data_IF_637979760431
#
_entry.id   IF_637979760431
#
_cell.length_a   1.000
_cell.length_b   1.000
_cell.length_c   1.000
_cell.angle_alpha   90.00
_cell.angle_beta   90.00
_cell.angle_gamma   90.00
#
_symmetry.space_group_name_H-M   'P 1'
#
loop_
_entity.id
_entity.type
_entity.pdbx_description
1 polymer ?
#
# COMPACT_ATOMS: atom_id res chain seq x y z
N UNK A 1 3.50 25.88 -6.16
CA UNK A 1 3.84 27.83 -5.78
C UNK A 1 3.88 27.07 -4.28
N UNK A 2 5.04 27.86 -3.50
CA UNK A 2 5.49 27.62 -1.79
C UNK A 2 5.91 26.49 -1.53
N UNK A 3 7.10 26.25 -1.88
CA UNK A 3 8.50 25.36 -0.48
C UNK A 3 8.01 26.13 0.77
N UNK A 4 8.02 25.27 1.78
CA UNK A 4 7.59 26.04 3.65
C UNK A 4 8.47 25.13 3.97
N UNK A 5 10.10 24.72 4.41
CA UNK A 5 10.18 23.51 4.74
C UNK A 5 9.88 23.97 6.34
N UNK A 6 10.05 22.73 7.46
CA UNK A 6 10.44 22.30 8.81
C UNK A 6 10.88 21.03 9.09
N UNK A 7 11.75 20.95 9.47
CA UNK A 7 12.35 19.24 9.23
C UNK A 7 11.97 18.79 10.43
N UNK A 8 10.94 17.59 10.05
CA UNK A 8 10.51 16.64 10.24
C UNK A 8 10.21 15.06 9.71
N UNK A 9 10.04 13.85 10.38
CA UNK A 9 10.42 12.74 9.58
C UNK A 9 9.07 12.77 8.60
N UNK A 10 9.88 12.60 7.27
CA UNK A 10 9.10 12.30 6.18
C UNK A 10 7.81 11.36 5.67
N UNK A 11 7.35 11.69 6.50
CA UNK A 11 6.07 10.57 5.90
C UNK A 11 5.01 11.02 5.13
N UNK A 12 4.99 10.23 4.17
CA UNK A 12 3.80 10.25 2.90
C UNK A 12 2.71 9.26 3.00
N UNK A 13 1.45 9.51 3.18
CA UNK A 13 0.06 8.37 3.34
C UNK A 13 -0.47 8.55 1.41
N UNK A 14 -0.48 7.27 1.09
CA UNK A 14 -0.97 6.63 0.09
C UNK A 14 -1.95 6.26 0.24
N UNK A 15 -2.95 6.02 -1.15
CA UNK A 15 -4.32 5.54 -0.84
C UNK A 15 -4.12 3.97 -2.22
N UNK A 16 -4.37 2.66 -1.61
CA UNK A 16 -4.80 2.15 -2.45
C UNK A 16 -4.88 2.35 -4.22
N UNK A 17 -4.01 2.26 -5.30
CA UNK A 17 -4.32 2.29 -6.94
C UNK A 17 -4.30 3.85 -6.78
N UNK A 18 -4.38 5.10 -5.90
CA UNK A 18 -4.72 6.01 -6.88
C UNK A 18 -3.24 7.09 -7.14
N UNK A 19 -2.07 6.31 -7.13
CA UNK A 19 -1.16 6.69 -7.64
C UNK A 19 -1.44 6.36 -9.33
N UNK A 20 -1.51 5.48 -10.41
CA UNK A 20 -2.02 5.97 -11.25
C UNK A 20 -2.20 6.85 -11.71
N UNK A 21 -3.18 7.48 -10.80
CA UNK A 21 -4.64 8.21 -11.33
C UNK A 21 -3.86 9.88 -11.29
N UNK A 22 -2.74 10.07 -10.66
CA UNK A 22 -1.60 11.25 -10.28
C UNK A 22 -0.80 11.73 -11.48
N UNK A 23 -0.94 12.99 -11.32
CA UNK A 23 -0.32 13.45 -12.66
C UNK A 23 1.49 13.07 -12.55
N UNK A 24 2.11 12.76 -13.54
CA UNK A 24 3.49 12.80 -13.30
C UNK A 24 4.07 11.08 -12.87
N UNK A 25 2.54 10.56 -12.79
CA UNK A 25 3.16 8.56 -12.38
C UNK A 25 3.79 8.51 -13.54
N UNK A 26 4.65 7.49 -13.07
CA UNK A 26 5.48 6.42 -14.32
C UNK A 26 5.74 5.43 -13.29
N UNK A 27 5.77 4.39 -14.19
CA UNK A 27 5.61 2.91 -13.33
C UNK A 27 7.50 2.72 -13.07
N UNK A 28 7.99 2.03 -12.35
CA UNK A 28 9.17 1.56 -11.98
C UNK A 28 9.73 1.06 -13.12
N UNK A 29 11.03 1.71 -13.80
CA UNK A 29 12.00 0.73 -14.79
C UNK A 29 12.16 -0.66 -13.99
N UNK A 30 11.83 -1.48 -15.15
CA UNK A 30 12.26 -3.13 -15.02
C UNK A 30 13.29 -3.58 -14.17
N UNK A 31 12.97 -4.37 -12.67
CA UNK A 31 14.29 -4.17 -12.04
C UNK A 31 14.35 -3.68 -10.80
N UNK A 32 13.82 -2.50 -11.08
CA UNK A 32 14.28 -1.41 -9.64
C UNK A 32 12.57 -1.25 -9.42
N UNK A 33 12.79 -1.09 -8.03
CA UNK A 33 11.36 -0.53 -6.84
C UNK A 33 11.52 0.99 -7.52
N UNK A 34 10.13 1.59 -7.45
CA UNK A 34 10.32 2.82 -7.28
C UNK A 34 10.45 3.69 -6.02
N UNK A 35 10.62 4.68 -6.26
CA UNK A 35 11.59 5.86 -4.55
C UNK A 35 10.40 7.18 -5.17
N UNK A 36 9.88 7.23 -3.73
CA UNK A 36 9.05 9.28 -3.83
C UNK A 36 10.46 9.37 -3.38
N UNK A 37 10.62 10.70 -3.68
CA UNK A 37 11.58 12.06 -3.52
C UNK A 37 10.75 13.05 -3.23
N UNK A 38 11.16 13.69 -2.09
CA UNK A 38 10.89 15.01 -1.40
C UNK A 38 11.90 16.30 -1.40
N UNK A 39 12.23 17.15 -2.42
CA UNK A 39 12.82 18.10 -2.09
C UNK A 39 14.43 17.50 -2.15
N UNK A 40 14.83 16.62 -3.12
CA UNK A 40 16.05 15.59 -3.64
C UNK A 40 16.25 14.59 -2.69
N UNK A 41 14.93 14.30 -1.94
CA UNK A 41 15.45 13.34 -0.51
C UNK A 41 14.40 12.23 -0.59
N UNK A 42 15.04 11.04 -0.41
CA UNK A 42 14.17 9.69 -0.95
C UNK A 42 12.98 9.66 0.83
N UNK A 43 11.47 9.93 0.78
CA UNK A 43 11.24 9.36 1.82
C UNK A 43 10.30 7.99 2.01
N UNK A 44 9.78 8.03 3.31
CA UNK A 44 9.08 6.82 3.63
C UNK A 44 7.87 6.90 3.39
N UNK A 45 6.96 5.93 2.31
CA UNK A 45 6.10 5.75 1.51
C UNK A 45 4.95 4.67 2.78
N UNK A 46 4.37 5.33 3.34
CA UNK A 46 3.22 3.98 4.07
C UNK A 46 1.75 4.46 3.45
N UNK A 47 1.25 2.80 3.10
CA UNK A 47 0.07 2.61 2.64
C UNK A 47 -0.84 2.55 4.55
N UNK A 48 -1.48 3.25 4.78
CA UNK A 48 -2.55 3.06 5.74
C UNK A 48 -4.40 2.36 5.37
N UNK A 49 -3.96 2.30 4.03
CA UNK A 49 -5.39 1.56 3.22
C UNK A 49 -4.84 0.54 2.63
N UNK A 50 -4.76 -0.97 2.91
CA UNK A 50 -4.31 -1.82 2.57
C UNK A 50 -5.09 -3.36 3.56
N UNK A 51 -6.29 -3.94 2.64
CA UNK A 51 -6.55 -5.24 2.93
C UNK A 51 -5.74 -6.49 2.94
N UNK A 52 -5.79 -7.25 4.58
CA UNK A 52 -6.12 -8.62 4.42
C UNK A 52 -6.95 -9.58 4.74
N UNK A 53 -6.83 -10.49 4.49
CA UNK A 53 -7.41 -11.53 5.07
C UNK A 53 -6.89 -12.97 5.90
N UNK A 54 -7.20 -13.47 6.75
CA UNK A 54 -6.85 -14.69 7.39
C UNK A 54 -8.16 -15.77 7.47
N UNK A 55 -7.76 -16.77 6.88
CA UNK A 55 -8.91 -18.05 6.33
C UNK A 55 -9.12 -18.50 7.43
N UNK A 56 -8.58 -18.72 8.93
CA UNK A 56 -9.18 -19.11 10.02
C UNK A 56 -10.28 -18.06 10.70
N UNK A 57 -10.15 -16.69 10.53
CA UNK A 57 -10.45 -16.05 11.40
C UNK A 57 -12.22 -16.03 10.69
N UNK A 58 -12.06 -16.04 9.23
CA UNK A 58 -13.23 -15.98 7.94
C UNK A 58 -13.77 -16.88 7.98
N UNK A 59 -13.04 -18.74 8.33
CA UNK A 59 -14.11 -20.06 8.90
C UNK A 59 -14.80 -19.65 9.85
N UNK A 60 -14.41 -19.08 11.45
CA UNK A 60 -15.10 -18.69 12.35
C UNK A 60 -16.17 -18.19 12.62
N UNK A 61 -16.17 -17.22 11.07
CA UNK A 61 -17.55 -16.27 10.92
C UNK A 61 -18.25 -16.98 9.75
N UNK A 62 -18.01 -18.06 9.25
CA UNK A 62 -18.66 -18.54 8.54
C UNK A 62 -18.28 -17.62 6.91
N UNK A 63 -17.25 -16.81 6.50
CA UNK A 63 -17.28 -15.92 5.38
C UNK A 63 -16.38 -16.73 4.37
N UNK A 64 -17.09 -16.79 3.05
CA UNK A 64 -16.44 -17.24 2.15
C UNK A 64 -14.96 -16.30 1.75
N UNK A 65 -13.79 -16.82 1.09
CA UNK A 65 -12.83 -15.59 0.50
C UNK A 65 -13.52 -14.58 -0.69
N UNK A 66 -14.01 -13.66 -0.17
CA UNK A 66 -14.32 -12.92 -1.40
C UNK A 66 -13.29 -12.59 -2.63
N UNK A 67 -12.02 -12.43 -2.26
CA UNK A 67 -10.83 -12.28 -3.48
C UNK A 67 -9.67 -12.91 -3.08
N UNK A 68 -9.07 -13.32 -3.46
CA UNK A 68 -7.62 -14.27 -3.40
C UNK A 68 -6.42 -13.36 -3.68
N UNK A 69 -6.62 -11.71 -3.55
CA UNK A 69 -6.12 -10.71 -3.04
C UNK A 69 -5.67 -10.90 -1.85
N UNK A 70 -6.54 -11.05 -0.86
CA UNK A 70 -6.76 -10.35 0.11
C UNK A 70 -5.66 -11.49 0.92
N UNK A 71 -5.61 -12.85 0.95
CA UNK A 71 -4.58 -13.60 1.12
C UNK A 71 -3.21 -13.41 1.22
N UNK A 72 -2.50 -13.18 2.29
CA UNK A 72 -1.02 -13.15 2.28
C UNK A 72 -0.36 -14.36 1.94
N UNK A 73 -0.63 -15.56 1.41
CA UNK A 73 -0.37 -16.79 0.59
C UNK A 73 0.94 -16.40 -0.25
N UNK A 74 0.44 -15.25 -1.24
CA UNK A 74 1.83 -15.33 -2.01
C UNK A 74 2.04 -13.58 -1.56
N UNK A 75 3.20 -13.64 -0.83
CA UNK A 75 3.61 -12.75 -0.17
C UNK A 75 4.96 -11.69 -1.31
N UNK A 76 5.23 -12.54 -2.60
CA UNK A 76 6.20 -12.00 -3.00
C UNK A 76 5.66 -11.15 -3.91
N UNK A 77 4.27 -11.50 -5.05
CA UNK A 77 3.28 -10.70 -5.74
C UNK A 77 3.28 -9.16 -5.16
N UNK A 78 2.47 -9.71 -3.55
CA UNK A 78 2.31 -8.52 -2.93
C UNK A 78 3.75 -7.22 -2.66
N UNK A 79 4.71 -7.68 -2.10
CA UNK A 79 5.89 -6.73 -2.14
C UNK A 79 6.49 -6.80 -4.05
N UNK A 80 6.33 -7.36 -4.87
CA UNK A 80 5.84 -6.99 -6.24
C UNK A 80 5.81 -5.34 -6.55
N UNK A 81 4.17 -5.52 -6.26
CA UNK A 81 2.54 -4.68 -6.26
C UNK A 81 3.47 -3.19 -5.50
N UNK A 82 4.08 -3.38 -4.21
CA UNK A 82 4.42 -2.20 -3.58
C UNK A 82 5.76 -1.75 -4.04
N UNK A 83 6.53 -2.51 -4.68
CA UNK A 83 7.67 -2.05 -5.25
C UNK A 83 7.43 -1.43 -6.18
N UNK A 84 6.41 -1.52 -7.08
CA UNK A 84 5.71 -0.73 -8.54
C UNK A 84 5.41 0.06 -8.28
N UNK A 85 4.84 0.64 -6.81
CA UNK A 85 3.93 1.30 -6.40
C UNK A 85 4.61 2.39 -5.77
N UNK A 86 5.98 1.75 -5.08
CA UNK A 86 6.83 2.82 -4.07
C UNK A 86 6.34 2.85 -2.57
N UNK A 87 5.66 1.79 -2.63
CA UNK A 87 5.10 1.47 -0.76
C UNK A 87 6.31 0.97 0.14
N UNK A 88 6.57 1.53 1.18
CA UNK A 88 7.94 1.03 2.03
C UNK A 88 7.43 0.10 3.12
N UNK A 89 6.07 0.67 3.35
CA UNK A 89 5.22 -0.34 4.81
C UNK A 89 3.34 -0.50 4.31
N UNK A 90 2.82 -1.18 4.34
CA UNK A 90 1.39 -1.09 4.45
C UNK A 90 0.73 -1.49 5.98
N UNK A 91 0.54 -0.47 6.40
CA UNK A 91 -0.62 -1.12 7.94
C UNK A 91 -1.39 -1.51 7.46
N UNK A 92 -1.77 -2.85 7.60
CA UNK A 92 -2.76 -3.74 7.07
C UNK A 92 -3.92 -3.62 8.00
N UNK A 93 -4.99 -3.77 7.57
CA UNK A 93 -6.52 -3.33 8.04
C UNK A 93 -7.24 -5.13 7.51
N UNK A 94 -7.92 -5.61 8.22
CA UNK A 94 -8.82 -7.03 8.36
C UNK A 94 -10.20 -6.18 7.44
N UNK A 95 -10.31 -6.74 5.82
CA UNK A 95 -11.48 -6.08 5.21
C UNK A 95 -12.33 -5.46 6.02
N UNK A 96 -13.06 -4.14 5.66
CA UNK A 96 -14.21 -3.27 6.41
C UNK A 96 -15.79 -4.17 5.87
N UNK A 97 -15.49 -5.37 4.97
CA UNK A 97 -16.65 -5.48 4.64
C UNK A 97 -17.51 -6.69 5.44
N UNK A 98 -16.55 -6.92 6.42
CA UNK A 98 -16.78 -8.21 7.85
C UNK A 98 -17.17 -7.32 8.81
N UNK A 99 -17.52 -5.78 9.13
CA UNK A 99 -18.29 -6.03 10.11
C UNK A 99 -19.78 -5.17 9.72
N UNK A 100 -20.28 -6.08 9.83
CA UNK A 100 -21.92 -5.95 10.02
C UNK A 100 -22.27 -4.93 11.42
N UNK A 101 -22.31 -4.16 11.57
CA UNK A 101 -23.12 -3.39 12.60
C UNK A 101 -24.57 -3.26 12.47
#
# INVERSE_FOLDING_TARGET
MSTLGLGGEKLVFTSCAALSATAGYAPAPAGRRREVVVNGRRVKTVDVHAHCGVPEAMALVNRPLEATGLLMTNVADRLRAMDEQGIDVEALSINPYWYTA
#
